data_IF_242640115764
#
_entry.id   IF_242640115764
#
_cell.length_a   1.000
_cell.length_b   1.000
_cell.length_c   1.000
_cell.angle_alpha   90.00
_cell.angle_beta   90.00
_cell.angle_gamma   90.00
#
_symmetry.space_group_name_H-M   'P 1'
#
loop_
_entity.id
_entity.type
_entity.pdbx_description
1 polymer ?
#
# COMPACT_ATOMS: atom_id res chain seq x y z
N UNK A 1 16.02 9.14 -28.85
CA UNK A 1 14.82 8.75 -29.81
C UNK A 1 13.74 9.40 -29.08
N UNK A 2 12.40 9.60 -30.07
CA UNK A 2 11.73 10.96 -29.34
C UNK A 2 10.62 9.62 -28.56
N UNK A 3 10.17 10.31 -27.76
CA UNK A 3 9.36 9.14 -26.67
C UNK A 3 7.70 9.67 -26.85
N UNK A 4 7.22 8.19 -26.76
CA UNK A 4 5.15 8.45 -26.85
C UNK A 4 5.06 9.87 -26.13
N UNK A 5 4.22 10.22 -26.73
CA UNK A 5 3.48 11.59 -26.01
C UNK A 5 1.93 11.38 -25.10
N UNK A 6 1.76 11.44 -24.26
CA UNK A 6 0.51 10.69 -23.44
C UNK A 6 -0.45 11.89 -22.66
N UNK A 7 -1.29 12.02 -23.18
CA UNK A 7 -2.50 13.57 -22.23
C UNK A 7 -3.07 12.23 -20.91
N UNK A 8 -2.50 12.95 -19.92
CA UNK A 8 -2.93 12.15 -18.84
C UNK A 8 -4.54 12.60 -18.28
N UNK A 9 -5.88 12.59 -18.27
CA UNK A 9 -6.98 13.11 -17.93
C UNK A 9 -7.00 13.32 -16.63
N UNK A 10 -7.71 14.32 -16.09
CA UNK A 10 -8.09 14.29 -14.81
C UNK A 10 -8.67 13.04 -13.81
N UNK A 11 -9.43 12.34 -14.41
CA UNK A 11 -9.46 11.09 -13.43
C UNK A 11 -8.49 9.88 -12.82
N UNK A 12 -7.40 10.25 -13.69
CA UNK A 12 -6.29 9.26 -13.83
C UNK A 12 -4.85 10.13 -12.52
N UNK A 13 -5.26 11.22 -12.77
CA UNK A 13 -4.23 12.25 -11.49
C UNK A 13 -5.12 12.21 -10.51
N UNK A 14 -6.34 12.07 -9.96
CA UNK A 14 -7.00 11.87 -8.94
C UNK A 14 -7.05 10.98 -8.35
N UNK A 15 -6.62 9.50 -8.12
CA UNK A 15 -5.61 8.56 -7.05
C UNK A 15 -4.54 9.08 -6.71
N UNK A 16 -4.31 9.15 -6.06
CA UNK A 16 -2.52 9.19 -5.31
C UNK A 16 -1.85 8.31 -5.67
N UNK A 17 -1.69 7.30 -5.75
CA UNK A 17 -0.92 5.81 -5.78
C UNK A 17 -1.23 5.86 -7.39
N UNK A 18 -2.05 5.41 -8.23
CA UNK A 18 -2.16 5.67 -10.07
C UNK A 18 -1.27 7.14 -10.38
N UNK A 19 -1.75 8.06 -10.21
CA UNK A 19 -1.37 9.61 -10.53
C UNK A 19 0.22 9.33 -10.35
N UNK A 20 0.95 8.80 -9.15
CA UNK A 20 2.60 9.09 -8.43
C UNK A 20 2.95 8.12 -9.38
N UNK A 21 2.47 6.89 -9.63
CA UNK A 21 3.26 5.77 -10.47
C UNK A 21 3.35 6.40 -11.79
N UNK A 22 2.52 6.56 -12.49
CA UNK A 22 2.26 7.41 -13.80
C UNK A 22 2.96 8.56 -14.23
N UNK A 23 3.42 9.33 -13.02
CA UNK A 23 4.19 10.63 -13.30
C UNK A 23 5.81 9.61 -12.84
N UNK A 24 6.08 8.67 -12.13
CA UNK A 24 7.34 8.27 -11.81
C UNK A 24 8.07 7.50 -13.13
N UNK A 25 7.02 7.08 -14.24
CA UNK A 25 7.19 6.12 -14.98
C UNK A 25 7.45 7.00 -16.33
N UNK A 26 6.67 8.43 -16.18
CA UNK A 26 7.06 9.40 -16.99
C UNK A 26 8.84 10.29 -16.80
N UNK A 27 9.08 10.22 -15.12
CA UNK A 27 9.89 10.83 -15.00
C UNK A 27 11.45 9.71 -15.30
N UNK A 28 10.84 8.50 -15.32
CA UNK A 28 11.91 7.45 -15.80
C UNK A 28 11.86 7.70 -17.33
N UNK A 29 11.56 8.45 -18.03
CA UNK A 29 11.74 8.35 -19.26
C UNK A 29 11.13 7.52 -20.30
N UNK A 30 9.94 6.98 -19.44
CA UNK A 30 9.16 5.70 -20.67
C UNK A 30 8.35 6.54 -21.47
N UNK A 31 7.83 7.83 -21.08
CA UNK A 31 6.61 8.36 -21.91
C UNK A 31 6.75 10.06 -21.46
N UNK A 32 6.04 10.73 -22.65
CA UNK A 32 6.24 12.46 -22.11
C UNK A 32 4.74 12.89 -21.72
N UNK A 33 5.05 13.07 -20.75
CA UNK A 33 3.12 13.69 -20.16
C UNK A 33 2.26 14.93 -20.35
N UNK A 34 1.75 14.99 -20.51
CA UNK A 34 0.61 15.95 -20.90
C UNK A 34 -0.03 16.37 -20.22
N UNK A 35 -0.68 17.62 -20.36
CA UNK A 35 -1.97 18.17 -19.64
C UNK A 35 -2.29 19.27 -20.14
N UNK A 36 -3.41 19.99 -20.05
CA UNK A 36 -3.82 21.10 -19.91
C UNK A 36 -3.96 21.88 -18.84
N UNK A 37 -3.94 23.07 -18.47
CA UNK A 37 -4.55 23.98 -17.68
C UNK A 37 -6.07 23.58 -17.11
N UNK A 38 -6.81 23.35 -17.81
CA UNK A 38 -8.00 23.11 -17.25
C UNK A 38 -8.09 21.64 -16.63
N UNK A 39 -7.28 20.55 -17.28
CA UNK A 39 -7.40 19.17 -16.96
C UNK A 39 -6.82 19.93 -14.96
N UNK A 40 -5.85 20.12 -15.18
CA UNK A 40 -5.02 20.31 -13.32
C UNK A 40 -6.18 21.51 -12.88
N UNK A 41 -6.75 22.08 -13.42
CA UNK A 41 -8.21 22.84 -13.02
C UNK A 41 -9.30 22.03 -12.35
N UNK A 42 -9.76 20.35 -13.11
CA UNK A 42 -10.10 19.95 -13.02
C UNK A 42 -9.77 19.01 -11.58
N UNK A 43 -8.49 18.79 -11.77
CA UNK A 43 -7.63 17.67 -10.60
C UNK A 43 -8.19 18.64 -9.23
N UNK A 44 -7.48 19.89 -9.43
CA UNK A 44 -7.59 20.54 -8.54
C UNK A 44 -9.44 21.23 -7.51
N UNK A 45 -10.08 21.07 -8.51
CA UNK A 45 -11.16 21.30 -8.32
C UNK A 45 -11.96 20.00 -7.19
N UNK A 46 -11.60 18.77 -7.81
CA UNK A 46 -12.28 17.39 -7.31
C UNK A 46 -11.64 17.26 -6.13
N UNK A 47 -10.01 17.22 -6.13
CA UNK A 47 -9.69 17.50 -5.06
C UNK A 47 -10.15 18.00 -3.73
N UNK A 48 -10.43 19.69 -3.81
CA UNK A 48 -11.16 19.94 -3.10
C UNK A 48 -12.41 19.92 -2.31
N UNK A 49 -13.57 20.07 -3.58
CA UNK A 49 -14.54 19.42 -3.14
C UNK A 49 -15.11 18.21 -3.34
N UNK A 50 -14.77 17.02 -3.97
CA UNK A 50 -15.06 15.78 -3.42
C UNK A 50 -13.94 14.76 -2.32
N UNK A 51 -12.65 15.14 -2.85
CA UNK A 51 -12.19 14.56 -1.48
C UNK A 51 -11.78 15.10 -0.45
N UNK A 52 -11.74 16.65 -0.33
CA UNK A 52 -12.15 17.52 0.91
C UNK A 52 -10.55 18.27 1.49
N UNK A 53 -9.38 17.92 0.15
CA UNK A 53 -8.39 18.23 0.37
C UNK A 53 -8.34 19.74 0.82
N UNK A 54 -7.20 20.34 1.75
CA UNK A 54 -7.48 21.74 1.79
C UNK A 54 -7.14 22.29 0.57
N UNK A 55 -7.18 23.14 0.60
CA UNK A 55 -7.17 24.21 -1.23
C UNK A 55 -5.26 24.60 -1.38
N UNK A 56 -4.78 24.95 -0.01
CA UNK A 56 -3.14 25.27 0.16
C UNK A 56 -2.88 23.62 -0.34
N UNK A 57 -3.25 22.67 0.46
CA UNK A 57 -2.70 20.88 -0.63
C UNK A 57 -2.67 20.74 -1.83
N UNK A 58 -4.04 21.21 -2.04
CA UNK A 58 -4.29 20.82 -3.77
C UNK A 58 -3.10 21.84 -4.74
N UNK A 59 -3.47 23.19 -4.24
CA UNK A 59 -2.59 24.00 -4.86
C UNK A 59 -0.92 23.69 -4.92
N UNK A 60 -0.41 22.93 -3.76
CA UNK A 60 1.10 22.54 -3.78
C UNK A 60 0.89 21.63 -4.67
N UNK A 61 0.44 20.45 -4.38
CA UNK A 61 0.52 19.11 -5.31
C UNK A 61 0.30 19.56 -6.78
N UNK A 62 -0.40 20.35 -7.26
CA UNK A 62 0.15 20.86 -8.50
C UNK A 62 0.78 21.88 -9.18
N UNK A 63 1.40 22.50 -8.31
CA UNK A 63 2.62 23.23 -8.27
C UNK A 63 3.97 22.12 -8.57
N UNK A 64 3.67 21.08 -7.32
CA UNK A 64 4.87 20.18 -7.64
C UNK A 64 4.91 19.51 -9.00
N UNK A 65 4.08 18.68 -9.57
CA UNK A 65 3.91 18.27 -10.92
C UNK A 65 4.04 18.86 -11.78
N UNK A 66 3.80 20.55 -11.77
CA UNK A 66 4.20 22.00 -12.78
C UNK A 66 5.62 21.77 -12.72
N UNK A 67 6.37 21.38 -11.45
CA UNK A 67 8.13 22.07 -11.26
C UNK A 67 8.38 20.36 -12.05
N UNK A 68 8.08 19.32 -11.63
CA UNK A 68 8.82 18.15 -12.16
C UNK A 68 8.36 18.09 -13.45
N UNK A 69 7.36 18.40 -14.14
CA UNK A 69 7.51 18.05 -15.98
C UNK A 69 7.20 19.99 -16.20
N UNK A 70 7.98 20.29 -16.61
CA UNK A 70 7.82 21.96 -16.98
C UNK A 70 7.68 22.00 -18.72
N UNK A 71 7.65 20.93 -18.80
CA UNK A 71 7.29 21.04 -20.78
C UNK A 71 6.01 20.07 -21.10
N UNK A 72 4.66 19.64 -19.90
CA UNK A 72 4.07 18.87 -19.60
C UNK A 72 2.63 19.90 -20.12
N UNK A 73 2.73 20.80 -19.85
CA UNK A 73 1.55 21.97 -20.24
C UNK A 73 1.54 22.46 -21.77
N UNK A 74 0.18 21.77 -22.21
CA UNK A 74 0.09 22.34 -23.35
C UNK A 74 -0.91 23.29 -23.46
N UNK A 75 -0.60 24.44 -24.41
CA UNK A 75 -1.16 25.86 -24.48
C UNK A 75 -1.57 26.25 -25.86
N UNK A 76 -2.73 27.05 -26.39
CA UNK A 76 -3.07 27.58 -27.45
C UNK A 76 -3.97 26.35 -28.06
N UNK A 77 -5.18 24.89 -27.55
CA UNK A 77 -5.85 24.26 -27.78
C UNK A 77 -7.14 24.39 -27.80
N UNK A 78 -7.35 25.72 -27.54
CA UNK A 78 -8.40 26.11 -27.27
C UNK A 78 -9.75 26.25 -28.42
N UNK A 79 -9.27 26.53 -29.73
CA UNK A 79 -9.39 27.24 -31.23
C UNK A 79 -10.41 25.59 -31.65
N UNK A 80 -9.40 24.26 -30.98
CA UNK A 80 -9.60 22.72 -31.34
C UNK A 80 -10.84 22.21 -30.66
N UNK A 81 -11.64 23.10 -29.30
CA UNK A 81 -12.40 22.11 -28.80
C UNK A 81 -13.37 22.03 -29.43
N UNK A 82 -13.84 23.15 -29.83
CA UNK A 82 -15.34 22.94 -30.34
C UNK A 82 -15.39 21.77 -31.81
N UNK A 83 -14.29 21.76 -32.12
CA UNK A 83 -14.38 20.47 -33.17
C UNK A 83 -13.91 19.20 -32.83
N UNK A 84 -13.81 19.14 -31.62
CA UNK A 84 -13.63 17.37 -30.85
C UNK A 84 -15.15 17.25 -30.50
N UNK A 85 -15.07 15.51 -30.97
CA UNK A 85 -16.51 15.02 -31.32
C UNK A 85 -16.94 14.00 -30.75
N UNK A 86 -15.89 14.25 -29.12
CA UNK A 86 -15.61 13.71 -27.86
C UNK A 86 -16.83 13.81 -26.53
N UNK A 87 -17.33 13.34 -25.91
CA UNK A 87 -17.92 14.00 -24.79
C UNK A 87 -17.87 15.83 -24.50
N UNK A 88 -19.00 16.48 -24.13
CA UNK A 88 -18.86 17.88 -24.38
C UNK A 88 -18.15 18.39 -23.26
N UNK A 89 -18.20 17.53 -22.24
CA UNK A 89 -17.46 17.71 -21.12
C UNK A 89 -15.76 17.70 -21.45
N UNK A 90 -15.18 16.61 -22.35
CA UNK A 90 -14.46 15.88 -22.39
C UNK A 90 -13.45 16.59 -23.75
N UNK A 91 -14.42 17.27 -24.75
CA UNK A 91 -13.70 17.56 -25.25
C UNK A 91 -12.28 18.28 -25.26
N UNK A 92 -12.20 19.18 -23.87
CA UNK A 92 -10.55 19.40 -23.56
C UNK A 92 -9.68 19.34 -23.89
N UNK A 93 -9.45 17.43 -22.94
CA UNK A 93 -8.86 16.88 -22.97
C UNK A 93 -8.50 16.24 -24.33
N UNK A 94 -9.50 16.03 -25.68
CA UNK A 94 -9.03 15.84 -27.02
C UNK A 94 -8.73 16.77 -27.60
N UNK A 95 -8.57 18.43 -27.68
CA UNK A 95 -8.09 19.37 -28.17
C UNK A 95 -6.50 19.21 -27.40
N UNK A 96 -6.39 19.19 -26.05
CA UNK A 96 -5.33 19.36 -25.60
C UNK A 96 -4.23 18.10 -26.12
N UNK A 97 -4.67 16.75 -26.45
CA UNK A 97 -3.90 15.51 -27.38
C UNK A 97 -3.72 15.93 -28.47
N UNK A 98 -4.44 16.99 -29.56
CA UNK A 98 -4.55 17.01 -30.56
C UNK A 98 -3.64 18.13 -30.63
N UNK A 99 -3.51 19.11 -29.76
CA UNK A 99 -2.51 20.36 -30.02
C UNK A 99 -1.11 19.87 -29.46
N UNK A 100 -0.90 18.64 -28.41
CA UNK A 100 0.09 17.96 -27.85
C UNK A 100 0.84 17.40 -28.82
N UNK A 101 0.43 17.01 -30.28
CA UNK A 101 0.98 15.92 -30.51
C UNK A 101 0.69 14.11 -29.66
N UNK A 102 0.13 14.18 -29.12
CA UNK A 102 0.01 12.69 -28.34
C UNK A 102 -0.80 11.88 -29.04
N UNK A 103 0.12 10.28 -28.89
CA UNK A 103 -0.43 9.14 -29.77
C UNK A 103 -1.81 8.94 -28.42
N UNK A 104 -1.57 8.95 -27.59
CA UNK A 104 -2.70 8.09 -26.37
C UNK A 104 -3.10 9.32 -25.65
N UNK A 105 -4.46 9.20 -24.75
CA UNK A 105 -5.25 10.08 -23.86
C UNK A 105 -4.77 8.82 -22.70
N UNK A 106 -4.83 8.74 -21.56
CA UNK A 106 -4.66 7.68 -20.17
C UNK A 106 -6.07 8.58 -19.65
N UNK A 107 -7.47 7.53 -19.46
CA UNK A 107 -8.23 7.74 -19.24
C UNK A 107 -9.08 6.38 -18.44
N UNK A 108 -9.61 6.71 -17.38
CA UNK A 108 -10.56 5.79 -16.74
C UNK A 108 -12.06 5.20 -17.84
N UNK A 109 -12.33 6.89 -18.17
CA UNK A 109 -13.53 6.89 -18.34
C UNK A 109 -13.59 6.93 -20.17
N UNK A 110 -13.74 5.65 -20.82
CA UNK A 110 -12.87 5.01 -21.89
C UNK A 110 -14.13 5.44 -22.85
N UNK A 111 -15.22 5.17 -22.43
CA UNK A 111 -16.89 5.88 -23.15
C UNK A 111 -16.86 7.19 -23.31
N UNK A 112 -15.96 7.95 -23.20
CA UNK A 112 -15.95 9.22 -23.27
C UNK A 112 -15.31 9.95 -24.16
N UNK A 113 -14.47 9.03 -24.95
CA UNK A 113 -13.50 9.01 -25.66
C UNK A 113 -13.38 8.14 -27.25
N UNK A 114 -14.89 8.14 -27.87
CA UNK A 114 -14.97 6.79 -28.73
C UNK A 114 -13.79 6.83 -30.12
N UNK A 115 -13.62 6.07 -30.28
CA UNK A 115 -12.08 5.85 -31.26
C UNK A 115 -12.70 6.70 -32.26
N UNK A 116 -13.97 7.15 -33.28
CA UNK A 116 -13.93 7.49 -34.40
C UNK A 116 -13.90 9.06 -34.08
N UNK A 117 -14.00 9.49 -32.65
CA UNK A 117 -13.46 10.97 -32.30
C UNK A 117 -12.08 11.31 -32.57
N UNK A 118 -11.56 10.17 -32.21
CA UNK A 118 -9.87 10.63 -32.15
C UNK A 118 -8.90 9.53 -32.92
N UNK A 119 -9.73 8.45 -33.90
CA UNK A 119 -9.00 8.09 -34.91
C UNK A 119 -8.75 9.23 -36.21
N UNK A 120 -9.26 10.55 -36.87
CA UNK A 120 -9.06 10.95 -37.22
C UNK A 120 -7.82 12.09 -37.17
N UNK A 121 -7.06 11.99 -36.06
CA UNK A 121 -6.11 12.82 -35.21
C UNK A 121 -4.82 11.60 -34.81
N UNK A 122 -5.30 10.37 -35.12
CA UNK A 122 -4.05 9.01 -34.89
C UNK A 122 -3.65 9.63 -33.25
N UNK A 123 -4.75 9.33 -32.57
CA UNK A 123 -4.98 9.67 -31.31
C UNK A 123 -5.35 7.97 -30.26
N UNK A 124 -5.39 7.81 -29.62
CA UNK A 124 -5.69 6.41 -29.05
C UNK A 124 -6.16 6.69 -27.74
N UNK A 125 -7.27 6.71 -27.05
CA UNK A 125 -7.96 6.80 -25.62
C UNK A 125 -7.67 5.47 -24.80
N UNK A 126 -6.94 5.20 -23.61
CA UNK A 126 -6.36 3.44 -22.96
C UNK A 126 -6.70 4.20 -21.88
N UNK A 127 -7.64 2.60 -21.08
CA UNK A 127 -7.67 2.39 -19.96
C UNK A 127 -6.30 2.51 -18.73
N UNK A 128 -6.27 3.15 -17.59
CA UNK A 128 -4.79 3.12 -16.80
C UNK A 128 -4.03 1.76 -16.85
N UNK A 129 -5.19 0.76 -16.90
CA UNK A 129 -4.76 -0.85 -16.34
C UNK A 129 -4.06 -1.24 -17.76
N UNK A 130 -4.60 -1.13 -18.52
CA UNK A 130 -3.91 -1.62 -19.91
C UNK A 130 -2.86 -1.06 -20.16
N UNK A 131 -2.76 0.69 -20.18
CA UNK A 131 -1.80 1.37 -20.29
C UNK A 131 -0.52 1.09 -19.65
N UNK A 132 -0.78 0.58 -18.10
CA UNK A 132 0.70 0.04 -17.22
C UNK A 132 0.88 -1.12 -17.36
N UNK A 133 0.00 -1.90 -18.10
CA UNK A 133 0.34 -3.17 -18.36
C UNK A 133 1.27 -3.24 -19.41
N UNK A 134 1.13 -2.44 -20.50
CA UNK A 134 2.31 -1.79 -21.75
C UNK A 134 3.10 -1.53 -21.42
N UNK A 135 3.25 -0.59 -20.22
CA UNK A 135 4.58 -0.28 -19.70
C UNK A 135 5.47 -1.59 -19.20
N UNK A 136 4.49 -2.32 -18.39
CA UNK A 136 5.32 -3.68 -18.03
C UNK A 136 5.84 -4.28 -19.03
N UNK A 137 5.31 -4.27 -19.46
CA UNK A 137 5.82 -5.21 -20.84
C UNK A 137 6.63 -4.46 -22.05
N UNK A 138 7.08 -3.63 -22.55
CA UNK A 138 7.81 -2.88 -22.75
C UNK A 138 8.81 -2.59 -22.33
N UNK A 139 9.03 -2.12 -20.85
CA UNK A 139 10.26 -1.90 -19.89
C UNK A 139 9.88 -2.94 -18.44
N UNK A 140 10.17 -4.07 -18.41
CA UNK A 140 9.79 -4.39 -17.28
C UNK A 140 10.86 -4.02 -15.83
N UNK A 141 11.94 -4.01 -15.83
CA UNK A 141 13.30 -3.60 -15.11
C UNK A 141 12.76 -2.26 -14.00
N UNK A 142 12.50 -1.32 -15.40
CA UNK A 142 11.79 0.24 -15.08
C UNK A 142 10.68 0.38 -14.19
N UNK A 143 9.54 -0.42 -14.73
CA UNK A 143 8.45 -0.21 -14.44
C UNK A 143 8.20 -0.65 -13.00
N UNK A 144 8.90 -2.14 -12.85
CA UNK A 144 9.19 -2.66 -11.32
C UNK A 144 9.81 -1.92 -10.47
N UNK A 145 11.31 -1.32 -10.62
CA UNK A 145 12.16 0.09 -9.60
C UNK A 145 11.13 0.60 -9.41
N UNK A 146 10.10 1.84 -10.34
CA UNK A 146 9.25 2.78 -10.19
C UNK A 146 8.47 2.23 -9.13
N UNK A 147 7.66 0.91 -8.88
CA UNK A 147 6.25 0.60 -7.99
C UNK A 147 7.62 0.31 -7.12
N UNK A 148 8.52 -0.31 -6.76
CA UNK A 148 9.35 -0.97 -5.75
C UNK A 148 10.13 0.86 -5.03
N UNK A 149 10.56 1.83 -5.56
CA UNK A 149 10.43 3.24 -4.82
C UNK A 149 9.26 4.00 -4.35
N UNK A 150 8.40 3.82 -5.35
CA UNK A 150 7.36 4.15 -4.94
C UNK A 150 6.78 3.85 -3.34
N UNK A 151 6.96 2.46 -3.31
CA UNK A 151 6.61 2.21 -1.94
C UNK A 151 7.31 2.53 -1.26
N UNK A 152 8.74 2.29 -0.82
CA UNK A 152 9.72 2.72 -0.15
C UNK A 152 9.28 4.12 0.27
N UNK A 153 9.17 5.27 -0.70
CA UNK A 153 8.88 6.26 -0.39
C UNK A 153 7.56 7.05 1.06
N UNK A 154 6.34 6.42 0.18
CA UNK A 154 5.61 5.48 1.16
C UNK A 154 5.53 5.66 2.89
N UNK A 155 5.71 6.59 3.55
CA UNK A 155 5.62 6.22 4.97
C UNK A 155 5.02 6.82 5.73
N UNK A 156 3.81 7.64 5.37
CA UNK A 156 3.18 7.59 6.47
C UNK A 156 1.60 7.74 5.32
N UNK A 157 0.92 6.48 5.32
CA UNK A 157 1.25 5.07 6.35
C UNK A 157 2.07 4.77 5.59
N UNK A 158 3.16 3.84 6.09
CA UNK A 158 4.27 2.85 5.65
C UNK A 158 3.26 1.74 5.06
N UNK A 159 3.44 0.97 3.61
CA UNK A 159 2.64 0.12 2.92
C UNK A 159 3.74 -0.84 2.91
N UNK A 160 3.14 -1.75 3.33
CA UNK A 160 3.37 -3.68 3.18
C UNK A 160 3.30 -3.70 1.14
N UNK A 161 4.52 -4.66 1.00
CA UNK A 161 4.04 -4.56 -0.38
C UNK A 161 2.47 -5.64 -0.80
N UNK A 162 2.18 -6.13 -0.11
CA UNK A 162 0.53 -6.69 0.02
C UNK A 162 -0.30 -5.83 -0.47
N UNK A 163 -0.09 -4.71 0.74
CA UNK A 163 -1.26 -3.69 1.06
C UNK A 163 -1.13 -2.49 -0.12
N UNK A 164 0.03 -2.51 -0.98
CA UNK A 164 0.33 -1.62 -1.83
C UNK A 164 -0.13 -1.90 -3.29
N UNK A 165 -0.12 -3.23 -3.21
CA UNK A 165 -0.72 -3.67 -4.70
C UNK A 165 -2.43 -3.71 -4.45
N UNK A 166 -2.71 -4.19 -3.28
CA UNK A 166 -4.47 -4.28 -3.01
C UNK A 166 -5.05 -2.75 -3.18
N UNK A 167 -3.83 -1.75 -2.55
CA UNK A 167 -4.56 -0.26 -3.02
C UNK A 167 -4.48 -0.20 -4.37
N UNK A 168 -3.35 -0.27 -4.64
CA UNK A 168 -3.38 -0.27 -6.19
C UNK A 168 -4.48 -0.88 -7.45
N UNK A 169 -4.90 -1.75 -6.95
CA UNK A 169 -5.68 -3.07 -7.47
C UNK A 169 -7.16 -2.43 -7.73
N UNK A 170 -7.43 -1.16 -6.73
CA UNK A 170 -8.59 -0.40 -6.60
C UNK A 170 -8.96 0.10 -7.73
N UNK A 171 -8.01 0.75 -8.82
CA UNK A 171 -7.44 1.39 -9.95
C UNK A 171 -7.43 0.90 -11.01
N UNK A 172 -6.54 -0.21 -10.90
CA UNK A 172 -5.67 -1.00 -11.82
C UNK A 172 -5.70 -2.64 -11.50
N UNK A 173 -6.74 -2.98 -11.18
CA UNK A 173 -6.62 -4.65 -10.98
C UNK A 173 -5.57 -5.69 -11.81
N UNK A 174 -5.44 -5.66 -13.22
CA UNK A 174 -4.82 -6.29 -13.81
C UNK A 174 -3.51 -6.29 -13.80
N UNK A 175 -3.28 -5.32 -14.22
CA UNK A 175 -1.57 -4.56 -13.71
C UNK A 175 -1.12 -4.72 -12.60
N UNK A 176 -1.94 -4.53 -11.90
CA UNK A 176 -1.29 -4.42 -10.13
C UNK A 176 -0.92 -6.37 -9.58
N UNK A 177 -1.89 -6.92 -10.43
CA UNK A 177 -1.55 -8.88 -10.14
C UNK A 177 -0.39 -8.99 -11.21
N UNK A 178 -0.39 -8.53 -12.24
CA UNK A 178 0.75 -8.67 -13.11
C UNK A 178 2.26 -8.12 -12.41
N UNK A 179 2.35 -7.10 -11.91
CA UNK A 179 3.20 -6.23 -11.41
C UNK A 179 3.92 -7.13 -9.91
N UNK A 180 2.75 -7.24 -9.40
CA UNK A 180 3.22 -8.18 -8.22
C UNK A 180 3.65 -9.72 -8.19
N UNK A 181 3.24 -10.31 -9.22
CA UNK A 181 4.07 -11.77 -9.53
C UNK A 181 5.40 -11.30 -10.28
N UNK A 182 5.79 -10.58 -10.78
CA UNK A 182 6.90 -9.80 -11.75
C UNK A 182 7.99 -9.42 -10.91
N UNK A 183 7.41 -9.03 -10.05
CA UNK A 183 8.33 -8.13 -8.80
C UNK A 183 8.85 -9.50 -8.07
N UNK A 184 7.58 -9.93 -7.50
CA UNK A 184 7.99 -11.49 -6.85
C UNK A 184 8.87 -12.31 -6.95
N UNK A 185 8.84 -12.81 -8.61
CA UNK A 185 10.15 -13.64 -9.53
C UNK A 185 10.76 -12.82 -9.92
N UNK A 186 11.27 -11.34 -9.93
CA UNK A 186 12.53 -11.02 -9.90
C UNK A 186 13.02 -10.87 -8.60
N UNK A 187 12.96 -11.08 -7.69
CA UNK A 187 13.59 -11.25 -6.43
C UNK A 187 14.42 -12.77 -6.57
N UNK A 188 15.77 -12.86 -6.53
CA UNK A 188 16.91 -13.94 -6.52
C UNK A 188 16.72 -15.16 -5.93
N UNK A 189 16.67 -16.35 -6.54
CA UNK A 189 16.40 -17.48 -6.14
C UNK A 189 17.69 -18.11 -5.01
N UNK A 190 18.85 -17.09 -5.06
CA UNK A 190 20.08 -17.42 -4.11
C UNK A 190 20.57 -16.17 -3.65
N UNK A 191 19.01 -14.80 -3.49
CA UNK A 191 19.76 -14.08 -2.27
C UNK A 191 19.68 -14.85 -1.07
N UNK A 192 20.56 -14.72 0.18
CA UNK A 192 20.58 -15.20 1.25
C UNK A 192 18.86 -14.87 1.42
N UNK A 193 18.18 -15.89 1.60
CA UNK A 193 16.68 -16.19 2.43
C UNK A 193 17.01 -15.33 3.47
N UNK A 194 16.46 -14.17 4.00
CA UNK A 194 16.69 -13.25 5.50
C UNK A 194 16.05 -14.30 6.67
N UNK A 195 16.53 -15.49 6.43
CA UNK A 195 15.64 -17.18 7.36
C UNK A 195 16.52 -17.72 7.94
N UNK A 196 17.23 -17.95 9.00
CA UNK A 196 18.27 -18.70 9.54
C UNK A 196 17.69 -19.19 10.52
N UNK A 197 17.42 -20.62 11.01
CA UNK A 197 16.81 -21.16 11.81
C UNK A 197 17.72 -21.11 12.87
N UNK A 198 17.21 -20.66 14.19
CA UNK A 198 17.96 -20.38 15.51
C UNK A 198 17.02 -20.53 16.14
N UNK A 199 17.74 -21.20 17.32
CA UNK A 199 17.04 -22.05 19.07
C UNK A 199 16.55 -20.34 19.16
N UNK A 200 16.05 -20.78 21.02
CA UNK A 200 15.17 -19.79 21.60
C UNK A 200 16.39 -18.74 21.81
N UNK A 201 17.63 -19.27 22.36
CA UNK A 201 18.75 -18.35 22.33
C UNK A 201 19.12 -17.22 21.58
N UNK A 202 18.79 -17.38 20.69
CA UNK A 202 19.42 -16.92 19.32
C UNK A 202 18.68 -15.89 19.41
N UNK A 203 17.06 -15.62 19.50
CA UNK A 203 16.15 -14.98 19.53
C UNK A 203 15.53 -14.12 20.39
N UNK A 204 16.20 -14.73 21.78
CA UNK A 204 16.24 -13.77 22.83
C UNK A 204 17.46 -12.40 22.47
N UNK A 205 18.39 -12.74 21.80
CA UNK A 205 19.82 -12.05 21.66
C UNK A 205 19.15 -10.94 20.23
N UNK A 206 18.57 -11.33 19.59
CA UNK A 206 17.78 -10.67 17.91
C UNK A 206 17.07 -9.59 18.51
N UNK A 207 15.79 -9.54 19.60
CA UNK A 207 14.73 -9.01 19.74
C UNK A 207 15.43 -7.74 21.10
N UNK A 208 16.54 -8.50 22.04
CA UNK A 208 16.46 -7.86 23.29
C UNK A 208 18.15 -7.86 23.82
N UNK A 209 19.26 -7.19 22.60
CA UNK A 209 20.63 -7.65 22.86
C UNK A 209 21.40 -7.28 23.93
N UNK A 210 20.35 -6.15 25.15
CA UNK A 210 21.04 -5.68 26.24
C UNK A 210 20.38 -5.40 27.29
N UNK A 211 19.04 -6.40 27.04
CA UNK A 211 18.22 -6.88 28.75
C UNK A 211 17.40 -7.66 28.45
N UNK A 212 16.88 -8.25 29.66
CA UNK A 212 15.35 -9.00 29.39
C UNK A 212 14.37 -8.44 29.00
N UNK A 213 13.32 -9.19 28.07
CA UNK A 213 12.02 -8.42 28.37
C UNK A 213 10.94 -8.44 29.57
N UNK A 214 10.11 -7.32 29.66
CA UNK A 214 9.24 -7.23 30.64
C UNK A 214 8.03 -6.73 30.08
N UNK A 215 6.70 -7.25 30.80
CA UNK A 215 5.41 -7.57 30.36
C UNK A 215 4.62 -5.66 30.65
N UNK A 216 5.59 -5.23 31.03
CA UNK A 216 5.44 -3.09 30.90
C UNK A 216 5.05 -2.89 29.45
N UNK A 217 5.94 -3.51 28.72
CA UNK A 217 6.02 -3.11 26.97
C UNK A 217 5.06 -4.17 26.61
N UNK A 218 4.48 -3.45 25.47
CA UNK A 218 3.30 -4.47 24.99
C UNK A 218 4.11 -5.74 24.20
N UNK A 219 4.82 -4.93 22.99
CA UNK A 219 5.85 -6.14 22.71
C UNK A 219 6.66 -7.22 23.21
N UNK A 220 7.29 -6.69 24.39
CA UNK A 220 8.04 -7.63 25.15
C UNK A 220 7.08 -8.45 25.77
N UNK A 221 5.79 -7.59 26.32
CA UNK A 221 4.43 -9.05 26.97
C UNK A 221 4.35 -9.74 25.90
N UNK A 222 4.07 -9.46 24.67
CA UNK A 222 3.59 -10.18 23.51
C UNK A 222 4.96 -11.60 23.18
N UNK A 223 6.01 -11.28 22.77
CA UNK A 223 7.23 -12.12 23.04
C UNK A 223 6.95 -13.30 24.08
N UNK A 224 7.02 -12.41 25.39
CA UNK A 224 6.91 -13.57 26.65
C UNK A 224 5.75 -14.48 26.53
N UNK A 225 4.47 -14.15 25.83
CA UNK A 225 3.41 -14.82 25.86
C UNK A 225 3.50 -15.87 25.16
N UNK A 226 3.64 -15.79 23.87
CA UNK A 226 4.57 -16.88 22.37
C UNK A 226 5.34 -17.49 22.92
N UNK A 227 6.24 -17.19 23.57
CA UNK A 227 7.48 -18.03 24.52
C UNK A 227 6.87 -19.79 25.12
N UNK A 228 6.20 -18.28 26.21
CA UNK A 228 5.02 -19.08 27.40
C UNK A 228 4.43 -20.30 26.60
N UNK A 229 3.01 -19.88 25.07
CA UNK A 229 2.56 -20.54 24.61
C UNK A 229 3.52 -21.64 23.72
N UNK A 230 4.79 -21.45 23.15
CA UNK A 230 5.33 -22.72 22.57
C UNK A 230 5.87 -23.74 23.51
N UNK A 231 6.16 -23.64 24.92
CA UNK A 231 6.39 -24.40 25.95
C UNK A 231 5.44 -24.44 27.20
N UNK A 232 4.29 -24.47 26.73
CA UNK A 232 3.16 -24.60 27.61
C UNK A 232 3.02 -25.92 28.64
N UNK A 233 3.77 -26.64 28.24
CA UNK A 233 3.73 -28.08 29.11
C UNK A 233 4.79 -27.49 30.62
N UNK A 234 5.49 -26.67 30.37
CA UNK A 234 6.38 -26.08 31.55
C UNK A 234 6.16 -24.58 31.80
N UNK A 235 5.15 -24.10 31.26
CA UNK A 235 4.98 -22.52 31.19
C UNK A 235 3.60 -22.65 31.25
N UNK A 236 2.67 -23.19 31.76
CA UNK A 236 1.37 -22.43 31.69
C UNK A 236 1.10 -21.83 32.53
N UNK A 237 1.61 -21.64 34.01
CA UNK A 237 0.98 -20.48 34.89
C UNK A 237 1.74 -19.22 34.33
N UNK A 238 3.12 -19.02 33.80
CA UNK A 238 3.51 -17.72 32.94
C UNK A 238 2.28 -17.11 31.87
N UNK A 239 1.82 -18.45 30.88
CA UNK A 239 0.87 -17.95 29.88
C UNK A 239 -0.41 -17.44 30.73
N UNK A 240 -1.02 -18.08 31.58
CA UNK A 240 -1.82 -17.43 32.09
C UNK A 240 -1.83 -16.14 32.57
N UNK A 241 -0.42 -16.21 33.66
CA UNK A 241 -0.53 -14.61 33.67
C UNK A 241 0.01 -13.87 32.67
N UNK A 242 -0.04 -13.64 31.55
CA UNK A 242 0.04 -13.33 30.74
C UNK A 242 -1.10 -13.09 29.44
N UNK A 243 -2.11 -13.56 29.65
CA UNK A 243 -3.42 -13.67 28.96
C UNK A 243 -4.41 -13.06 29.99
N UNK A 244 -5.02 -12.27 29.32
CA UNK A 244 -6.22 -11.48 29.97
C UNK A 244 -7.44 -12.02 30.30
N UNK A 245 -7.51 -13.30 29.68
CA UNK A 245 -8.98 -13.69 30.37
C UNK A 245 -8.54 -15.42 30.14
N UNK A 246 -7.61 -16.03 30.47
CA UNK A 246 -7.79 -17.65 30.52
C UNK A 246 -8.34 -18.61 30.11
N UNK A 247 -10.07 -18.58 30.87
CA UNK A 247 -10.33 -19.20 30.58
C UNK A 247 -11.17 -19.22 29.19
N UNK A 248 -11.09 -18.01 28.36
CA UNK A 248 -11.44 -17.97 26.97
C UNK A 248 -10.38 -18.72 25.76
N UNK A 249 -9.49 -18.48 26.40
CA UNK A 249 -8.10 -19.38 25.76
C UNK A 249 -8.40 -21.13 25.49
N UNK A 250 -9.44 -21.68 26.59
CA UNK A 250 -9.22 -23.41 26.38
C UNK A 250 -8.19 -23.57 27.30
N UNK A 251 -7.28 -24.64 26.56
CA UNK A 251 -6.04 -25.51 26.81
C UNK A 251 -5.31 -24.59 25.85
N UNK A 252 -5.05 -23.07 25.05
CA UNK A 252 -4.54 -23.02 24.05
C UNK A 252 -3.71 -23.65 22.77
N UNK A 253 -4.70 -24.86 22.78
CA UNK A 253 -4.26 -26.03 21.68
C UNK A 253 -4.21 -24.79 20.07
N UNK A 254 -5.76 -24.37 19.77
CA UNK A 254 -5.99 -23.99 18.80
C UNK A 254 -5.05 -22.27 18.17
N UNK A 255 -4.40 -22.19 19.15
CA UNK A 255 -3.59 -20.64 19.10
C UNK A 255 -2.19 -21.09 19.36
N UNK A 256 -1.68 -22.33 19.63
CA UNK A 256 -0.23 -23.30 19.15
C UNK A 256 -0.72 -23.42 18.06
N UNK A 257 -1.58 -24.14 17.52
CA UNK A 257 -1.67 -24.65 16.21
C UNK A 257 -2.06 -23.54 14.93
N UNK A 258 -2.08 -22.44 15.42
CA UNK A 258 -2.51 -21.07 14.84
C UNK A 258 -0.94 -20.49 14.39
N UNK A 259 -0.87 -20.62 15.61
CA UNK A 259 0.98 -19.90 15.65
C UNK A 259 2.00 -20.81 15.06
N UNK A 260 1.74 -21.77 14.79
CA UNK A 260 2.53 -23.30 14.44
C UNK A 260 2.82 -22.59 12.96
N UNK A 261 4.79 -22.62 13.02
CA UNK A 261 5.50 -22.05 11.91
C UNK A 261 5.11 -20.55 11.38
N UNK A 262 4.73 -19.84 12.86
CA UNK A 262 5.02 -18.61 12.76
C UNK A 262 5.72 -17.93 13.25
N UNK A 263 6.37 -16.32 13.16
CA UNK A 263 6.91 -15.66 13.38
C UNK A 263 6.46 -14.50 14.13
N UNK A 264 7.00 -13.93 15.39
CA UNK A 264 6.79 -11.96 16.11
C UNK A 264 7.14 -11.29 15.12
N UNK A 265 6.97 -9.95 14.85
CA UNK A 265 7.07 -9.25 13.95
C UNK A 265 7.91 -8.20 15.08
N UNK A 266 9.01 -7.48 14.58
CA UNK A 266 9.84 -6.69 15.63
C UNK A 266 8.93 -5.17 15.71
N UNK A 267 7.72 -5.04 15.05
CA UNK A 267 7.22 -3.82 15.10
C UNK A 267 5.22 -4.27 16.13
N UNK A 268 4.83 -3.41 16.93
CA UNK A 268 3.68 -3.39 16.89
C UNK A 268 2.85 -2.30 16.84
N UNK A 269 1.26 -2.17 16.33
CA UNK A 269 1.14 -1.36 15.80
C UNK A 269 0.04 -1.03 16.92
N UNK A 270 -0.29 0.38 16.78
CA UNK A 270 -1.69 1.17 18.58
C UNK A 270 -2.76 0.87 17.99
N UNK A 271 -4.00 1.00 18.62
CA UNK A 271 -5.24 0.99 17.83
C UNK A 271 -5.38 2.27 17.71
N UNK A 272 -5.89 2.72 16.87
CA UNK A 272 -6.39 4.32 16.59
C UNK A 272 -7.30 5.21 17.88
N UNK A 273 -8.01 3.96 17.84
CA UNK A 273 -9.07 5.07 18.66
C UNK A 273 -8.41 4.47 20.54
N UNK A 274 -8.07 3.99 20.61
CA UNK A 274 -7.23 3.35 22.81
C UNK A 274 -6.14 3.19 22.49
N UNK A 275 -5.34 3.94 23.26
CA UNK A 275 -4.01 3.44 23.44
C UNK A 275 -3.54 2.82 24.14
N UNK A 276 -4.32 2.23 25.07
CA UNK A 276 -3.98 0.65 25.97
C UNK A 276 -4.41 0.05 25.21
N UNK A 277 -4.56 -0.03 23.92
CA UNK A 277 -4.57 -1.59 22.91
C UNK A 277 -3.63 -1.31 22.18
N UNK A 278 -3.08 -2.69 21.80
CA UNK A 278 -1.55 -2.38 21.01
C UNK A 278 -1.62 -4.38 20.46
N UNK A 279 -1.53 -3.92 19.02
CA UNK A 279 -1.28 -5.35 18.00
C UNK A 279 0.01 -5.83 17.67
N UNK A 280 -0.17 -7.20 18.31
CA UNK A 280 1.69 -7.49 17.96
C UNK A 280 1.26 -8.62 16.63
N UNK A 281 1.98 -8.67 15.54
CA UNK A 281 2.00 -9.65 14.22
C UNK A 281 3.12 -10.73 14.03
N UNK A 282 2.37 -11.52 13.74
CA UNK A 282 2.94 -12.83 13.55
C UNK A 282 2.56 -13.50 12.27
N UNK A 283 4.02 -13.32 11.26
CA UNK A 283 4.05 -14.05 10.39
C UNK A 283 3.86 -15.71 10.05
N UNK A 284 2.80 -16.20 9.48
CA UNK A 284 3.08 -17.66 8.93
C UNK A 284 4.40 -17.80 8.20
N UNK A 285 4.40 -19.56 8.21
CA UNK A 285 6.20 -20.00 7.35
C UNK A 285 6.99 -19.25 7.81
N UNK A 286 7.59 -18.70 9.32
CA UNK A 286 8.79 -18.31 9.33
C UNK A 286 9.41 -18.89 10.36
N UNK A 287 8.10 -19.87 11.34
CA UNK A 287 8.94 -20.25 12.23
C UNK A 287 9.43 -20.55 13.57
N UNK A 288 10.10 -18.62 13.74
CA UNK A 288 11.00 -18.41 15.11
C UNK A 288 11.15 -17.07 14.56
N UNK A 289 11.22 -16.07 15.66
CA UNK A 289 11.38 -14.54 15.77
C UNK A 289 11.73 -13.73 14.77
N UNK A 290 11.36 -12.58 14.15
CA UNK A 290 11.78 -12.20 13.05
C UNK A 290 12.43 -10.67 13.60
N UNK A 291 13.61 -10.45 12.94
CA UNK A 291 14.50 -9.18 12.44
C UNK A 291 14.08 -8.34 11.16
N UNK A 292 13.40 -7.80 10.63
CA UNK A 292 13.05 -7.36 9.39
C UNK A 292 13.87 -5.89 9.96
N UNK A 293 14.65 -5.74 8.34
CA UNK A 293 16.00 -5.13 7.72
C UNK A 293 14.93 -4.34 6.90
N UNK A 294 13.45 -4.40 6.38
CA UNK A 294 12.67 -3.76 5.76
C UNK A 294 11.58 -3.87 5.49
N UNK A 295 10.61 -3.28 4.65
CA UNK A 295 9.28 -3.90 4.49
C UNK A 295 8.94 -5.28 3.26
N UNK A 296 8.37 -6.42 4.28
CA UNK A 296 8.01 -7.54 3.12
C UNK A 296 6.94 -7.32 3.59
N UNK A 297 6.12 -8.22 2.20
CA UNK A 297 4.77 -8.03 1.56
C UNK A 297 4.53 -9.17 2.78
N UNK A 298 3.05 -9.25 3.56
CA UNK A 298 2.24 -10.19 4.22
C UNK A 298 1.00 -10.50 3.96
N UNK A 299 0.87 -11.54 3.17
CA UNK A 299 -0.12 -11.94 2.44
C UNK A 299 -1.76 -13.03 3.60
N UNK A 300 -0.81 -12.89 4.73
CA UNK A 300 -1.46 -14.20 5.58
C UNK A 300 -0.42 -13.49 6.78
N UNK A 301 -1.41 -12.99 8.17
CA UNK A 301 -1.02 -12.36 9.37
C UNK A 301 -1.57 -12.71 10.45
N UNK A 302 -1.45 -13.34 12.08
CA UNK A 302 -2.14 -13.66 12.84
C UNK A 302 -1.81 -12.29 13.51
N UNK A 303 -2.72 -11.72 14.37
CA UNK A 303 -2.68 -10.36 15.05
C UNK A 303 -2.95 -10.87 16.18
N UNK A 304 -1.94 -10.54 17.51
CA UNK A 304 -2.09 -10.85 18.89
C UNK A 304 -2.58 -9.65 19.35
N UNK A 305 -4.11 -9.19 20.12
CA UNK A 305 -4.22 -8.41 20.44
C UNK A 305 -3.37 -8.08 22.07
N UNK A 306 -3.22 -7.19 22.38
CA UNK A 306 -2.39 -6.93 23.73
C UNK A 306 -3.18 -5.29 24.27
N UNK A 307 -3.52 -5.94 25.93
CA UNK A 307 -4.46 -4.91 26.50
C UNK A 307 -3.66 -4.43 27.79
N UNK A 308 -3.32 -3.61 28.07
CA UNK A 308 -2.90 -2.70 29.28
C UNK A 308 -4.30 -2.71 30.16
N UNK A 309 -3.25 -3.77 31.38
CA UNK A 309 -4.43 -3.98 32.60
C UNK A 309 -4.24 -2.57 33.69
N UNK A 310 -4.99 -2.99 34.44
CA UNK A 310 -4.14 -1.50 36.12
C UNK A 310 -3.30 -1.38 36.42
N UNK A 311 -2.64 -2.87 36.83
CA UNK A 311 -1.91 -3.20 37.08
C UNK A 311 0.11 -2.56 36.71
N UNK A 312 -0.32 -2.27 34.94
CA UNK A 312 0.38 -1.84 34.25
C UNK A 312 1.02 -2.07 33.99
N UNK A 313 0.73 -4.18 33.67
CA UNK A 313 0.83 -4.84 32.68
C UNK A 313 -0.03 -5.27 31.30
N UNK A 314 0.51 -5.72 30.31
CA UNK A 314 0.43 -6.01 29.04
C UNK A 314 -0.13 -7.27 29.20
N UNK A 315 -1.25 -7.55 28.45
CA UNK A 315 -1.55 -9.18 28.51
C UNK A 315 -2.69 -9.24 26.83
N UNK A 316 -2.39 -10.55 26.73
CA UNK A 316 -3.17 -11.10 25.63
C UNK A 316 -4.61 -11.46 25.31
N UNK A 317 -4.95 -10.52 24.96
CA UNK A 317 -6.61 -10.23 24.62
C UNK A 317 -7.29 -11.52 23.77
N UNK A 318 -6.52 -11.62 22.69
CA UNK A 318 -7.41 -12.31 21.67
C UNK A 318 -6.29 -12.67 20.20
N UNK A 319 -6.83 -13.39 19.84
CA UNK A 319 -5.68 -14.30 18.48
C UNK A 319 -6.76 -13.94 17.58
N UNK A 320 -6.56 -12.93 15.86
CA UNK A 320 -7.34 -12.49 15.10
C UNK A 320 -6.27 -13.11 13.48
N UNK A 321 -6.94 -13.14 12.33
CA UNK A 321 -6.58 -13.42 11.14
C UNK A 321 -6.64 -12.21 10.28
N UNK A 322 -5.44 -12.04 9.97
CA UNK A 322 -5.83 -10.80 8.76
C UNK A 322 -6.56 -9.36 9.37
N UNK A 323 -6.93 -9.60 10.56
CA UNK A 323 -7.99 -8.81 11.00
C UNK A 323 -7.65 -7.81 12.37
N UNK A 324 -7.51 -6.58 12.27
CA UNK A 324 -7.32 -5.74 13.81
C UNK A 324 -8.96 -5.95 14.57
N UNK A 325 -8.85 -6.07 15.51
CA UNK A 325 -10.06 -5.87 16.42
C UNK A 325 -10.19 -4.54 17.06
N UNK A 326 -11.43 -3.57 16.96
CA UNK A 326 -11.59 -2.18 17.28
C UNK A 326 -11.53 -2.17 18.80
N UNK A 327 -11.38 -0.95 19.20
CA UNK A 327 -11.59 -0.56 20.61
C UNK A 327 -12.75 -1.09 21.11
N UNK A 328 -14.01 -0.68 20.52
CA UNK A 328 -15.61 -1.34 20.99
C UNK A 328 -15.24 -2.59 21.03
N UNK A 329 -15.09 -3.72 19.86
CA UNK A 329 -15.29 -5.20 20.59
C UNK A 329 -14.03 -5.56 21.78
N UNK A 330 -12.67 -4.98 21.47
CA UNK A 330 -12.44 -5.54 22.76
C UNK A 330 -12.69 -5.50 24.35
N UNK A 331 -13.25 -4.38 24.16
CA UNK A 331 -14.01 -3.25 25.77
C UNK A 331 -15.51 -4.41 25.45
N UNK A 332 -15.93 -5.11 24.70
CA UNK A 332 -17.15 -5.67 24.46
C UNK A 332 -18.47 -4.72 24.45
N UNK A 333 -18.41 -3.41 24.31
CA UNK A 333 -18.95 -2.66 23.49
C UNK A 333 -19.86 -2.42 22.38
N UNK A 334 -19.89 -3.67 22.00
CA UNK A 334 -20.23 -3.67 20.07
C UNK A 334 -21.55 -4.46 20.61
N UNK A 335 -22.36 -4.09 21.21
CA UNK A 335 -24.47 -3.93 21.18
C UNK A 335 -25.18 -3.47 22.17
N UNK A 336 -25.14 -1.96 21.99
CA UNK A 336 -26.03 -1.54 23.27
C UNK A 336 -26.94 -0.68 22.42
#
# INVERSE_FOLDING_TARGET
MARIRVVLDACVLLPYQLADLLLRLADAELYEPLWSEAILDEVQRNLVTTFGVPSEKATKRLNHMRSAFPNAEVTGYEQLVDAMTTDAKDRHVAAAAVRGHAAIIVTANIRDFPPEALSPYDIEAVHPDDFLQDQLDLSPAMTLECLQRQRAEYTRPRFTFTEFYLTLANTVPEFATRAATAERDSLPDEAPTPLEIVSNEAAHQAFFPDRDPHPSRPLESAYLWWCALLNKSELINALHGLTYHPPAWGDYEWAEQSLSGSGLMQFSERCPDDDTIVYAKFMPNVAHPVRAFGEIPIDSAHILTMVLCPDGLWRAWGLSHNYFPSAAEVRGEANA
#
